data_IF_716429017669
#
_entry.id   IF_716429017669
#
_cell.length_a   1.000
_cell.length_b   1.000
_cell.length_c   1.000
_cell.angle_alpha   90.00
_cell.angle_beta   90.00
_cell.angle_gamma   90.00
#
_symmetry.space_group_name_H-M   'P 1'
#
loop_
_entity.id
_entity.type
_entity.pdbx_description
1 polymer ?
#
# COMPACT_ATOMS: atom_id res chain seq x y z
N UNK A 1 24.08 -17.12 2.56
CA UNK A 1 23.35 -15.85 2.54
C UNK A 1 22.20 -16.19 1.87
N UNK A 2 20.58 -16.11 2.49
CA UNK A 2 19.47 -15.89 1.52
C UNK A 2 18.83 -14.62 1.59
N UNK A 3 18.13 -14.66 0.41
CA UNK A 3 17.27 -13.42 0.16
C UNK A 3 16.59 -13.02 1.47
N UNK A 4 16.27 -11.47 1.04
CA UNK A 4 15.10 -11.11 2.01
C UNK A 4 13.67 -11.12 0.75
N UNK A 5 12.84 -12.41 1.33
CA UNK A 5 12.37 -12.34 -0.05
C UNK A 5 10.94 -11.55 0.47
N UNK A 6 10.34 -10.55 -0.43
CA UNK A 6 8.67 -9.67 -0.30
C UNK A 6 7.27 -9.89 -1.39
N UNK A 7 6.46 -10.64 -1.26
CA UNK A 7 5.39 -10.83 -2.12
C UNK A 7 4.45 -9.94 -1.99
N UNK A 8 4.43 -9.35 -3.40
CA UNK A 8 3.44 -8.03 -3.74
C UNK A 8 2.36 -8.86 -4.19
N UNK A 9 0.96 -8.67 -3.42
CA UNK A 9 -0.22 -8.94 -4.09
C UNK A 9 -1.04 -8.08 -4.45
N UNK A 10 -0.80 -7.72 -6.08
CA UNK A 10 -1.41 -6.31 -6.27
C UNK A 10 -1.83 -6.51 -8.16
N UNK A 11 -2.27 -4.92 -8.40
CA UNK A 11 -2.51 -5.36 -9.85
C UNK A 11 -1.16 -4.46 -11.13
N UNK A 12 -1.00 -4.63 -11.70
CA UNK A 12 0.03 -4.32 -12.86
C UNK A 12 -0.13 -2.59 -13.45
N UNK A 13 0.22 -2.00 -13.37
CA UNK A 13 0.40 -0.43 -13.51
C UNK A 13 1.07 -0.67 -14.73
N UNK A 14 1.16 -0.77 -16.20
CA UNK A 14 1.71 -0.67 -17.41
C UNK A 14 3.04 0.59 -17.28
N UNK A 15 2.08 1.82 -16.70
CA UNK A 15 3.12 3.12 -16.86
C UNK A 15 4.38 3.15 -15.50
N UNK A 16 4.44 1.70 -14.90
CA UNK A 16 5.46 1.85 -14.10
C UNK A 16 5.82 2.60 -12.91
N UNK A 17 4.47 3.38 -12.16
CA UNK A 17 4.45 4.04 -11.29
C UNK A 17 3.91 3.84 -10.01
N UNK A 18 2.96 2.87 -10.15
CA UNK A 18 2.23 2.33 -9.07
C UNK A 18 2.20 0.64 -9.17
N UNK A 19 1.39 0.28 -8.44
CA UNK A 19 0.94 -1.34 -8.59
C UNK A 19 2.22 -2.10 -8.57
N UNK A 20 2.07 -3.66 -9.02
CA UNK A 20 3.59 -4.36 -8.49
C UNK A 20 4.71 -3.51 -9.38
N UNK A 21 4.83 -2.74 -10.09
CA UNK A 21 5.83 -2.10 -10.78
C UNK A 21 6.44 -1.43 -9.23
N UNK A 22 5.85 -0.51 -8.84
CA UNK A 22 5.91 0.17 -7.91
C UNK A 22 6.64 -0.31 -6.60
N UNK A 23 6.27 -1.33 -6.28
CA UNK A 23 6.65 -2.11 -5.08
C UNK A 23 7.68 -3.11 -5.65
N UNK A 24 7.97 -4.13 -6.59
CA UNK A 24 9.42 -4.49 -6.80
C UNK A 24 10.39 -3.36 -7.16
N UNK A 25 9.93 -2.31 -7.73
CA UNK A 25 11.38 -1.37 -7.52
C UNK A 25 11.83 -0.63 -6.41
N UNK A 26 10.65 -0.87 -5.61
CA UNK A 26 10.91 -0.20 -4.03
C UNK A 26 11.54 -1.57 -3.40
N UNK A 27 11.16 -3.01 -3.71
CA UNK A 27 11.65 -3.88 -2.96
C UNK A 27 13.23 -4.07 -3.35
N UNK A 28 13.81 -4.27 -4.41
CA UNK A 28 15.05 -3.94 -4.71
C UNK A 28 16.03 -3.15 -4.46
N UNK A 29 15.34 -1.61 -4.68
CA UNK A 29 16.01 -0.91 -3.91
C UNK A 29 16.15 -0.87 -2.35
N UNK A 30 15.61 -1.20 -1.37
CA UNK A 30 15.59 -1.59 -0.43
C UNK A 30 15.86 -2.64 0.04
N UNK A 31 17.26 -3.82 -0.35
CA UNK A 31 17.24 -4.75 -0.50
C UNK A 31 16.60 -6.13 -0.18
N UNK A 32 15.18 -6.08 -1.00
CA UNK A 32 14.77 -7.21 -0.61
C UNK A 32 14.67 -7.67 -2.39
N UNK A 33 14.07 -9.20 -2.74
CA UNK A 33 14.13 -10.40 -3.44
C UNK A 33 12.56 -9.76 -3.40
N UNK A 34 11.94 -9.32 -4.71
CA UNK A 34 10.55 -8.86 -4.86
C UNK A 34 10.02 -10.51 -5.57
N UNK A 35 8.98 -10.93 -4.69
CA UNK A 35 7.88 -11.78 -5.59
C UNK A 35 6.72 -10.59 -6.12
N UNK A 36 5.88 -11.61 -7.14
CA UNK A 36 4.51 -11.07 -7.60
C UNK A 36 3.40 -11.81 -7.77
N UNK A 37 2.29 -11.71 -7.38
CA UNK A 37 1.28 -12.25 -7.64
C UNK A 37 -0.06 -11.10 -8.25
N UNK A 38 -0.05 -11.06 -9.52
CA UNK A 38 -0.74 -10.07 -10.09
C UNK A 38 -2.12 -10.60 -10.11
N UNK A 39 -3.04 -9.76 -9.76
CA UNK A 39 -4.72 -9.77 -9.72
C UNK A 39 -5.42 -8.88 -10.85
N UNK A 40 -4.95 -7.97 -11.30
CA UNK A 40 -5.14 -7.12 -12.56
C UNK A 40 -4.39 -6.67 -13.52
N UNK A 41 -4.46 -6.37 -14.79
CA UNK A 41 -3.57 -5.81 -15.04
C UNK A 41 -4.65 -4.29 -15.32
N UNK A 42 -3.86 -3.18 -15.98
CA UNK A 42 -4.89 -1.79 -16.13
C UNK A 42 -3.81 -1.63 -17.56
N UNK A 43 -4.37 -0.34 -18.13
CA UNK A 43 -4.19 0.26 -19.32
C UNK A 43 -4.59 1.39 -18.67
N UNK A 44 -3.14 2.05 -18.45
CA UNK A 44 -2.98 2.87 -17.47
C UNK A 44 -2.01 3.83 -18.24
N UNK A 45 -2.20 5.12 -17.73
CA UNK A 45 -1.03 6.31 -18.04
C UNK A 45 -0.62 7.22 -16.99
N UNK A 46 0.11 8.24 -16.78
CA UNK A 46 0.22 9.53 -16.13
C UNK A 46 -0.92 10.42 -16.25
N UNK A 47 -1.78 10.20 -17.25
CA UNK A 47 -3.47 10.55 -17.10
C UNK A 47 -4.13 9.78 -16.64
N UNK A 48 -4.30 8.76 -16.09
CA UNK A 48 -5.02 7.95 -15.04
C UNK A 48 -5.51 6.44 -15.89
N UNK A 49 -6.34 6.06 -15.39
CA UNK A 49 -7.01 4.70 -15.54
C UNK A 49 -7.86 4.52 -16.88
N UNK A 50 -7.36 4.03 -18.17
CA UNK A 50 -8.45 3.73 -19.09
C UNK A 50 -9.56 2.30 -18.99
N UNK A 51 -8.64 1.90 -18.90
CA UNK A 51 -9.01 0.25 -19.05
C UNK A 51 -8.46 -0.47 -17.46
N UNK A 52 -8.93 -1.74 -17.06
CA UNK A 52 -8.95 -2.95 -16.28
C UNK A 52 -9.57 -4.11 -16.15
N UNK A 53 -8.20 -4.79 -16.61
CA UNK A 53 -9.08 -6.64 -16.55
C UNK A 53 -8.21 -7.41 -15.57
N UNK A 54 -9.35 -7.35 -14.75
CA UNK A 54 -9.09 -8.44 -13.42
C UNK A 54 -8.40 -9.87 -13.99
N UNK A 55 -7.73 -10.26 -13.33
CA UNK A 55 -7.92 -11.70 -13.77
C UNK A 55 -8.57 -13.09 -12.88
N UNK A 56 -8.32 -14.10 -13.69
CA UNK A 56 -9.28 -15.05 -13.35
C UNK A 56 -8.57 -15.66 -11.54
N UNK A 57 -9.33 -15.71 -10.50
CA UNK A 57 -9.37 -15.95 -9.46
C UNK A 57 -8.55 -17.57 -9.16
N UNK A 58 -8.66 -18.25 -10.35
CA UNK A 58 -7.57 -19.65 -10.23
C UNK A 58 -6.34 -19.32 -10.67
N UNK A 59 -6.12 -18.66 -11.26
CA UNK A 59 -4.87 -17.86 -11.57
C UNK A 59 -4.52 -17.16 -10.99
N UNK A 60 -4.81 -16.09 -9.99
CA UNK A 60 -4.42 -15.41 -9.05
C UNK A 60 -4.29 -16.72 -7.79
N UNK A 61 -4.64 -17.88 -7.75
CA UNK A 61 -4.68 -18.50 -6.79
C UNK A 61 -3.15 -19.39 -7.13
N UNK A 62 -3.43 -19.83 -8.27
CA UNK A 62 -2.27 -20.67 -8.83
C UNK A 62 -1.03 -19.46 -8.95
N UNK A 63 -0.74 -18.73 -9.19
CA UNK A 63 0.62 -17.79 -8.85
C UNK A 63 1.00 -17.80 -7.06
N UNK A 64 0.05 -17.64 -6.73
CA UNK A 64 0.34 -17.69 -5.02
C UNK A 64 0.94 -18.88 -4.86
N UNK A 65 0.02 -20.09 -4.63
CA UNK A 65 0.58 -20.92 -4.47
C UNK A 65 1.80 -22.16 -5.06
N UNK A 66 2.12 -21.44 -6.64
CA UNK A 66 3.48 -21.71 -7.21
C UNK A 66 4.49 -20.97 -6.15
N UNK A 67 4.53 -19.67 -5.38
CA UNK A 67 5.23 -18.93 -4.74
C UNK A 67 5.51 -19.47 -3.43
N UNK A 68 4.16 -19.77 -2.73
CA UNK A 68 4.19 -20.45 -1.27
C UNK A 68 4.72 -21.18 -1.00
N UNK A 69 4.74 -22.66 -2.68
CA UNK A 69 5.00 -23.83 -2.48
C UNK A 69 6.71 -24.49 -2.57
N UNK A 70 7.31 -22.90 -2.85
CA UNK A 70 9.02 -22.78 -2.95
C UNK A 70 9.76 -22.38 -2.85
N UNK A 71 9.29 -21.21 -2.45
CA UNK A 71 10.41 -19.74 -1.74
C UNK A 71 9.39 -19.37 -0.67
N UNK A 72 10.28 -19.43 0.36
CA UNK A 72 9.87 -18.59 1.77
C UNK A 72 9.94 -17.24 1.65
N UNK A 73 8.64 -16.75 1.85
CA UNK A 73 8.42 -15.53 1.97
C UNK A 73 8.36 -14.53 3.64
N UNK A 74 9.27 -13.74 3.07
CA UNK A 74 9.36 -12.80 4.84
C UNK A 74 8.15 -12.05 4.91
N UNK A 75 7.89 -11.51 4.16
CA UNK A 75 6.67 -9.99 4.46
C UNK A 75 6.11 -10.48 3.31
N UNK A 76 4.34 -9.56 3.49
CA UNK A 76 3.48 -9.50 2.32
C UNK A 76 3.20 -8.20 2.44
N UNK A 77 3.05 -7.37 1.64
CA UNK A 77 2.47 -6.03 0.83
C UNK A 77 0.77 -6.96 -0.36
N UNK A 78 -0.21 -6.44 0.25
CA UNK A 78 -1.17 -6.64 -0.67
C UNK A 78 -1.67 -4.41 -1.04
N UNK A 79 -2.08 -5.09 -2.50
CA UNK A 79 -2.52 -3.83 -3.16
C UNK A 79 -3.74 -3.78 -3.73
N UNK A 80 -4.24 -3.16 -4.93
CA UNK A 80 -5.35 -3.53 -5.19
C UNK A 80 -5.75 -5.06 -5.70
N UNK A 81 -6.77 -5.30 -5.05
CA UNK A 81 -7.06 -6.47 -5.23
C UNK A 81 -8.74 -6.80 -6.40
N UNK A 82 -9.34 -5.55 -6.59
CA UNK A 82 -10.56 -5.98 -7.42
C UNK A 82 -11.63 -6.41 -7.08
N UNK A 83 -12.20 -7.14 -6.43
CA UNK A 83 -13.04 -8.06 -5.93
C UNK A 83 -13.25 -9.12 -4.98
N UNK A 84 -14.49 -9.03 -3.51
CA UNK A 84 -14.66 -9.72 -2.67
C UNK A 84 -13.94 -11.25 -3.19
N UNK A 85 -13.98 -11.91 -4.30
CA UNK A 85 -13.83 -13.25 -4.44
C UNK A 85 -12.37 -13.04 -4.51
N UNK A 86 -11.94 -12.48 -5.11
CA UNK A 86 -10.22 -12.01 -4.94
C UNK A 86 -9.51 -11.92 -3.68
N UNK A 87 -10.24 -11.02 -2.48
CA UNK A 87 -10.21 -11.10 -1.18
C UNK A 87 -10.18 -12.47 -0.35
N UNK A 88 -11.13 -12.96 -0.66
CA UNK A 88 -10.87 -13.89 -0.28
C UNK A 88 -10.45 -15.10 0.07
N UNK A 89 -9.81 -14.78 -1.47
CA UNK A 89 -9.01 -16.19 -2.23
C UNK A 89 -7.56 -15.66 -1.12
N UNK A 90 -7.15 -14.55 -1.51
CA UNK A 90 -5.90 -13.81 -1.04
C UNK A 90 -5.75 -14.38 0.67
N UNK A 91 -7.09 -13.86 1.69
CA UNK A 91 -7.08 -14.04 2.97
C UNK A 91 -7.28 -15.89 2.90
N UNK A 92 -7.43 -16.41 2.55
CA UNK A 92 -7.41 -17.77 2.97
C UNK A 92 -5.72 -18.25 2.58
N UNK A 93 -4.93 -17.87 1.80
CA UNK A 93 -3.76 -18.31 1.22
C UNK A 93 -3.00 -17.54 2.36
N UNK A 94 -3.42 -16.60 2.71
CA UNK A 94 -2.38 -16.22 3.88
C UNK A 94 -2.43 -16.56 4.86
N UNK A 95 -3.74 -16.91 5.76
CA UNK A 95 -3.53 -17.82 6.87
C UNK A 95 -3.24 -19.12 6.75
N UNK A 96 -2.45 -19.44 5.68
CA UNK A 96 -1.32 -20.74 5.94
C UNK A 96 0.14 -20.46 5.88
N UNK A 97 0.71 -18.91 5.99
CA UNK A 97 2.00 -18.71 6.38
C UNK A 97 1.79 -17.82 7.85
N UNK A 98 3.35 -17.92 8.34
CA UNK A 98 2.67 -16.22 9.90
C UNK A 98 4.06 -15.32 8.99
N UNK A 99 3.78 -14.37 8.59
CA UNK A 99 4.82 -13.49 8.16
C UNK A 99 3.82 -11.74 7.88
N UNK A 100 4.46 -11.20 8.42
CA UNK A 100 4.01 -9.79 8.81
C UNK A 100 3.30 -9.22 7.17
N UNK A 101 1.78 -8.83 7.28
CA UNK A 101 1.20 -8.59 5.98
C UNK A 101 0.88 -7.10 5.95
N UNK A 102 1.22 -6.07 5.38
CA UNK A 102 0.91 -4.99 4.91
C UNK A 102 -0.34 -4.87 3.99
N UNK A 103 -1.64 -4.13 4.27
CA UNK A 103 -2.88 -4.20 3.45
C UNK A 103 -2.85 -2.11 3.10
N UNK A 104 -2.30 -2.26 2.13
CA UNK A 104 -2.75 -1.23 1.32
C UNK A 104 -4.04 -1.17 0.79
N UNK A 105 -5.03 -0.62 1.15
CA UNK A 105 -6.20 -0.59 1.49
C UNK A 105 -7.32 -0.37 0.18
N UNK A 106 -6.17 0.56 -0.81
CA UNK A 106 -6.77 1.08 -2.16
C UNK A 106 -8.00 0.50 -2.32
N UNK A 107 -9.09 1.44 -2.54
CA UNK A 107 -10.64 1.95 -2.44
C UNK A 107 -10.75 2.01 -4.05
N UNK A 108 -9.99 3.38 -4.48
CA UNK A 108 -10.20 4.11 -5.76
C UNK A 108 -8.44 4.33 -6.04
N UNK A 109 -8.73 4.51 -7.22
CA UNK A 109 -7.59 5.36 -8.27
C UNK A 109 -6.94 6.28 -7.90
N UNK A 110 -5.61 6.81 -7.95
CA UNK A 110 -4.96 8.24 -7.87
C UNK A 110 -5.94 9.37 -9.06
N UNK A 111 -7.22 8.98 -10.09
CA UNK A 111 -7.79 9.40 -10.62
C UNK A 111 -9.13 9.44 -10.52
N UNK A 112 -9.48 9.02 -9.29
CA UNK A 112 -10.66 9.01 -8.64
C UNK A 112 -11.58 7.84 -9.31
N UNK A 113 -11.10 6.86 -9.90
CA UNK A 113 -12.59 5.78 -10.53
C UNK A 113 -11.69 4.53 -9.40
N UNK A 114 -13.18 4.03 -9.23
CA UNK A 114 -13.41 2.79 -8.48
C UNK A 114 -12.39 1.65 -8.64
N UNK A 115 -11.81 1.10 -7.67
CA UNK A 115 -10.73 -0.37 -7.78
C UNK A 115 -10.87 -1.40 -7.29
N UNK A 116 -12.30 -1.48 -6.58
CA UNK A 116 -13.04 -2.41 -6.25
C UNK A 116 -14.72 -2.29 -6.03
N UNK A 117 -14.63 -3.51 -6.41
CA UNK A 117 -16.63 -3.55 -6.66
C UNK A 117 -17.56 -3.69 -5.91
N UNK A 118 -18.29 -2.99 -5.80
CA UNK A 118 -19.61 -2.71 -5.06
C UNK A 118 -19.73 -3.84 -3.65
N UNK A 119 -19.42 -3.82 -2.22
CA UNK A 119 -19.86 -4.74 -1.35
C UNK A 119 -18.60 -5.42 -1.52
N UNK A 120 -17.66 -5.17 -2.09
CA UNK A 120 -16.20 -5.78 -1.03
C UNK A 120 -15.50 -5.05 0.22
N UNK A 121 -15.93 -3.91 0.40
CA UNK A 121 -15.60 -3.36 1.71
C UNK A 121 -15.78 -4.41 2.78
N UNK A 122 -16.83 -4.81 3.16
CA UNK A 122 -17.05 -5.69 4.20
C UNK A 122 -16.40 -6.94 3.98
N UNK A 123 -15.92 -7.51 2.99
CA UNK A 123 -15.31 -8.31 2.65
C UNK A 123 -14.21 -8.58 2.74
N UNK A 124 -13.18 -7.32 2.90
CA UNK A 124 -11.98 -6.65 2.85
C UNK A 124 -11.55 -6.72 4.65
N UNK A 125 -12.78 -6.04 4.97
CA UNK A 125 -12.19 -5.86 7.02
C UNK A 125 -12.47 -7.08 7.27
N UNK A 126 -13.18 -8.02 7.31
CA UNK A 126 -13.83 -9.38 7.65
C UNK A 126 -12.64 -10.58 7.42
N UNK A 127 -12.06 -10.17 6.15
CA UNK A 127 -11.43 -11.07 5.63
C UNK A 127 -9.37 -10.92 6.26
N UNK A 128 -9.57 -9.48 5.45
CA UNK A 128 -8.05 -9.55 5.59
C UNK A 128 -7.49 -8.28 6.79
N UNK A 129 -8.18 -7.68 7.44
CA UNK A 129 -7.98 -6.83 8.35
C UNK A 129 -7.42 -7.82 10.05
N UNK A 130 -8.51 -9.15 10.14
CA UNK A 130 -7.32 -9.71 11.08
C UNK A 130 -6.18 -10.51 10.82
N UNK A 131 -5.73 -10.42 9.21
CA UNK A 131 -4.50 -11.01 9.15
C UNK A 131 -3.24 -9.66 9.24
N UNK A 132 -3.59 -8.77 9.19
CA UNK A 132 -3.13 -7.46 8.70
C UNK A 132 -2.43 -6.81 9.94
N UNK A 133 -0.99 -7.30 9.77
CA UNK A 133 0.22 -6.97 10.96
C UNK A 133 0.09 -5.18 10.93
N UNK A 134 -0.44 -4.52 9.13
CA UNK A 134 -0.47 -3.14 9.32
C UNK A 134 -1.70 -2.92 8.00
N UNK A 135 -2.11 -2.25 8.66
CA UNK A 135 -3.67 -1.61 7.22
C UNK A 135 -2.54 -0.03 6.79
N UNK A 136 -2.89 0.42 5.82
CA UNK A 136 -2.49 1.86 5.40
C UNK A 136 -3.57 2.93 4.65
N UNK A 137 -4.75 2.84 5.39
CA UNK A 137 -5.69 4.39 4.54
C UNK A 137 -5.31 5.41 4.18
N UNK A 138 -6.22 5.68 3.28
CA UNK A 138 -5.63 7.24 3.41
C UNK A 138 -6.83 8.13 4.33
N UNK A 139 -6.59 9.22 3.84
CA UNK A 139 -8.41 10.15 4.43
C UNK A 139 -9.58 10.03 3.96
N UNK A 140 -9.59 9.97 2.53
CA UNK A 140 -10.30 9.28 1.37
C UNK A 140 -11.20 7.75 2.13
N UNK A 141 -10.21 6.83 2.08
CA UNK A 141 -10.16 5.50 2.20
C UNK A 141 -10.81 5.28 3.79
N UNK A 142 -10.21 5.86 4.87
CA UNK A 142 -10.90 6.15 6.26
C UNK A 142 -12.06 6.27 6.49
N UNK A 143 -12.54 7.31 5.84
CA UNK A 143 -14.21 8.07 5.98
C UNK A 143 -14.97 6.97 5.48
N UNK A 144 -14.64 6.29 3.92
CA UNK A 144 -15.42 4.76 3.40
C UNK A 144 -15.07 3.65 4.61
N UNK A 145 -14.06 3.56 5.26
CA UNK A 145 -14.13 2.13 5.77
C UNK A 145 -14.82 2.51 7.23
N UNK A 146 -14.90 3.58 7.91
CA UNK A 146 -15.52 4.37 9.23
C UNK A 146 -16.56 4.05 8.64
N UNK A 147 -17.29 4.80 7.45
CA UNK A 147 -18.38 5.11 7.12
C UNK A 147 -18.54 6.58 8.33
N UNK A 148 -18.05 7.40 8.02
CA UNK A 148 -17.45 8.61 8.98
C UNK A 148 -16.96 9.90 8.28
N UNK A 149 -18.36 10.60 7.51
CA UNK A 149 -17.75 12.15 6.32
C UNK A 149 -17.02 13.10 6.80
N UNK A 150 -17.53 13.44 8.39
CA UNK A 150 -17.17 14.75 9.17
C UNK A 150 -16.26 14.49 9.71
N UNK A 151 -15.13 13.14 10.44
CA UNK A 151 -14.49 13.07 11.19
C UNK A 151 -13.28 12.73 11.05
N UNK A 152 -12.23 14.03 9.90
CA UNK A 152 -11.10 14.06 9.98
C UNK A 152 -9.97 15.24 10.17
N UNK A 153 -11.55 16.25 10.64
CA UNK A 153 -10.51 17.59 10.65
C UNK A 153 -9.50 17.82 11.90
N UNK A 154 -9.36 17.20 12.86
CA UNK A 154 -8.18 17.15 13.90
C UNK A 154 -7.63 15.91 14.21
N UNK A 155 -6.22 16.14 14.70
CA UNK A 155 -5.74 14.86 15.54
C UNK A 155 -6.43 14.20 16.03
N UNK A 156 -7.34 14.61 17.27
CA UNK A 156 -8.16 13.35 17.81
C UNK A 156 -9.33 12.63 16.90
N UNK A 157 -9.49 13.43 16.28
CA UNK A 157 -10.39 12.56 15.27
C UNK A 157 -9.98 11.44 14.54
N UNK A 158 -8.80 11.95 14.17
CA UNK A 158 -7.91 10.83 13.19
C UNK A 158 -7.44 9.40 14.27
N UNK A 159 -6.95 10.20 15.40
CA UNK A 159 -7.27 8.69 16.62
C UNK A 159 -7.16 8.07 16.50
N UNK A 160 -9.14 8.46 16.97
CA UNK A 160 -10.54 7.61 17.08
C UNK A 160 -10.80 6.89 15.89
N UNK A 161 -10.93 7.77 15.11
CA UNK A 161 -10.95 6.45 13.73
C UNK A 161 -9.53 5.38 13.34
N UNK A 162 -8.57 6.20 14.03
CA UNK A 162 -7.66 5.07 13.98
C UNK A 162 -8.10 3.60 14.63
N UNK A 163 -8.69 4.03 16.03
CA UNK A 163 -8.82 3.06 17.26
C UNK A 163 -9.88 2.18 16.44
N UNK A 164 -11.15 2.96 15.93
CA UNK A 164 -12.07 2.18 15.41
C UNK A 164 -11.75 1.46 14.55
N UNK A 165 -11.09 1.77 13.39
CA UNK A 165 -9.99 0.51 12.65
C UNK A 165 -9.76 -0.66 13.38
N UNK A 166 -8.84 -0.61 13.89
CA UNK A 166 -7.88 -1.63 14.66
C UNK A 166 -9.50 -2.56 15.68
N UNK A 167 -10.00 -1.77 15.84
CA UNK A 167 -11.75 -2.73 16.35
C UNK A 167 -12.19 -3.47 15.56
N UNK A 168 -11.75 -2.87 14.05
CA UNK A 168 -12.43 -3.95 13.46
C UNK A 168 -11.66 -5.11 13.16
N UNK A 169 -10.35 -5.47 13.38
CA UNK A 169 -9.50 -6.37 13.57
C UNK A 169 -7.57 -6.25 13.42
N UNK A 170 -7.64 -5.47 12.32
CA UNK A 170 -6.73 -4.88 12.40
C UNK A 170 -5.33 -4.59 13.48
N UNK A 171 -4.07 -5.19 13.13
CA UNK A 171 -2.86 -5.53 14.39
C UNK A 171 -2.31 -3.88 14.39
N UNK A 172 -2.30 -2.90 13.75
CA UNK A 172 -1.89 -1.85 13.81
C UNK A 172 -2.93 -0.71 12.39
N UNK A 173 -2.79 0.45 12.30
CA UNK A 173 -3.34 1.56 11.41
C UNK A 173 -2.98 2.67 11.28
N UNK A 174 -1.77 2.65 10.16
CA UNK A 174 -1.11 3.83 9.72
C UNK A 174 -2.31 4.72 8.85
N UNK A 175 -2.87 5.73 9.46
CA UNK A 175 -3.89 6.88 8.43
C UNK A 175 -2.82 7.64 8.28
N UNK A 176 -2.56 7.65 6.35
CA UNK A 176 -2.00 8.78 5.71
C UNK A 176 -2.96 9.78 5.47
N UNK A 177 -2.43 11.34 6.13
CA UNK A 177 -2.79 12.44 6.16
C UNK A 177 -2.42 12.99 5.03
N UNK A 178 -1.95 13.04 3.83
CA UNK A 178 -0.84 13.92 2.98
C UNK A 178 -2.19 14.81 1.82
N UNK A 179 -3.00 14.25 2.15
CA UNK A 179 -4.51 14.85 1.55
C UNK A 179 -4.95 15.85 1.98
N UNK A 180 -4.31 16.37 3.22
CA UNK A 180 -5.16 17.81 3.97
C UNK A 180 -4.27 19.15 3.38
N UNK A 181 -5.04 20.26 3.12
CA UNK A 181 -4.46 21.69 2.94
C UNK A 181 -3.52 22.46 3.93
N UNK A 182 -2.51 21.07 4.57
CA UNK A 182 -1.64 21.90 5.44
C UNK A 182 -0.16 21.79 4.46
N UNK A 183 0.66 22.84 5.04
CA UNK A 183 1.87 22.78 4.26
C UNK A 183 2.80 21.45 4.82
N UNK A 184 2.29 21.06 5.32
CA UNK A 184 2.75 19.51 6.75
C UNK A 184 1.83 18.09 5.99
N UNK A 185 2.41 16.99 5.59
CA UNK A 185 1.77 16.15 5.50
C UNK A 185 2.00 15.02 7.00
N UNK A 186 0.97 14.84 7.44
CA UNK A 186 0.90 13.90 8.97
C UNK A 186 0.47 12.78 9.26
N UNK A 187 0.91 11.91 9.17
CA UNK A 187 0.43 10.70 9.38
C UNK A 187 0.76 9.63 10.92
N UNK A 188 -0.45 9.40 10.97
CA UNK A 188 -1.09 8.81 12.46
C UNK A 188 -0.84 7.21 12.64
N UNK A 189 0.22 6.90 12.72
CA UNK A 189 0.24 5.57 13.12
C UNK A 189 -0.10 4.85 14.94
N UNK A 190 -1.68 4.16 14.88
CA UNK A 190 -1.92 3.14 15.56
C UNK A 190 -1.19 2.40 16.30
N UNK A 191 -0.20 1.32 17.37
CA UNK A 191 0.20 0.30 17.38
C UNK A 191 0.16 0.37 18.54
N UNK A 192 0.12 -1.30 19.44
CA UNK A 192 0.13 -1.15 20.83
C UNK A 192 -0.46 -0.32 21.89
N UNK A 193 -1.59 0.28 21.12
CA UNK A 193 -2.55 1.42 22.04
C UNK A 193 -1.76 2.47 21.89
N UNK A 194 -0.73 2.66 21.76
CA UNK A 194 0.06 4.12 21.71
C UNK A 194 -0.45 4.50 19.98
N UNK A 195 0.07 6.02 20.15
CA UNK A 195 0.00 7.05 19.19
C UNK A 195 0.89 7.26 19.15
N UNK A 196 1.66 7.54 17.20
CA UNK A 196 2.62 7.80 16.99
C UNK A 196 2.59 8.54 15.76
N UNK A 197 2.66 10.17 16.08
CA UNK A 197 2.60 10.83 14.45
C UNK A 197 4.09 11.30 13.42
N UNK A 198 3.76 11.06 12.31
CA UNK A 198 5.25 11.35 11.60
C UNK A 198 4.36 12.46 10.41
N UNK A 199 5.24 13.14 10.70
CA UNK A 199 5.24 14.52 10.34
C UNK A 199 6.61 15.17 8.82
N UNK A 200 5.91 15.54 8.11
CA UNK A 200 6.82 16.50 7.33
C UNK A 200 6.44 17.73 6.29
N UNK A 201 7.53 17.74 5.84
CA UNK A 201 6.95 19.24 4.86
C UNK A 201 6.22 18.76 4.10
N UNK A 202 5.67 19.36 3.16
CA UNK A 202 4.82 18.88 2.03
C UNK A 202 5.39 19.13 0.98
N UNK A 203 5.68 18.33 -0.47
CA UNK A 203 7.03 18.40 -1.35
C UNK A 203 5.64 18.81 -2.32
N UNK A 204 6.21 20.08 -3.06
CA UNK A 204 4.99 19.98 -4.24
C UNK A 204 5.89 19.44 -5.64
N UNK A 205 4.90 18.45 -5.86
CA UNK A 205 5.32 17.85 -7.04
C UNK A 205 4.15 17.32 -7.27
N UNK A 206 4.41 17.40 -9.26
CA UNK A 206 3.45 16.46 -9.91
C UNK A 206 3.29 15.27 -10.10
N UNK A 207 4.41 14.44 -9.47
CA UNK A 207 5.09 12.99 -9.38
C UNK A 207 4.63 12.59 -8.27
N UNK A 208 3.56 12.20 -7.78
CA UNK A 208 2.96 11.58 -7.21
C UNK A 208 1.91 10.40 -7.12
N UNK A 209 2.35 9.59 -8.21
CA UNK A 209 1.41 8.86 -8.65
C UNK A 209 2.47 7.57 -7.93
N UNK A 210 1.45 6.95 -7.42
CA UNK A 210 2.41 5.58 -6.63
C UNK A 210 2.67 5.76 -5.26
N UNK A 211 2.51 6.83 -4.52
CA UNK A 211 3.12 7.60 -3.03
C UNK A 211 2.44 6.32 -2.40
N UNK A 212 1.12 5.70 -2.55
CA UNK A 212 0.40 4.97 -1.38
C UNK A 212 1.28 3.40 -1.46
N UNK A 213 1.18 2.99 -2.71
CA UNK A 213 2.35 1.59 -2.96
C UNK A 213 3.36 1.57 -2.89
N UNK A 214 4.28 2.75 -2.88
CA UNK A 214 5.79 2.52 -2.46
C UNK A 214 6.01 2.97 -1.16
N UNK A 215 4.85 3.39 -0.20
CA UNK A 215 5.31 3.25 1.46
C UNK A 215 4.69 2.40 2.11
N UNK A 216 3.40 1.89 1.49
CA UNK A 216 2.94 0.38 2.14
C UNK A 216 4.10 -0.86 1.78
N UNK A 217 4.88 -0.85 0.29
CA UNK A 217 6.10 -2.04 0.26
C UNK A 217 7.12 -1.49 0.76
N UNK A 218 7.52 0.23 0.91
CA UNK A 218 8.97 0.02 1.62
C UNK A 218 8.80 -0.54 3.62
N UNK A 219 7.48 -0.39 4.07
CA UNK A 219 7.19 -0.58 5.45
C UNK A 219 7.16 -2.25 5.02
N UNK A 220 6.81 -3.11 4.17
CA UNK A 220 6.53 -4.61 4.27
C UNK A 220 8.27 -4.74 4.00
N UNK A 221 9.09 -4.56 3.11
CA UNK A 221 10.45 -4.24 3.06
C UNK A 221 11.54 -4.47 4.20
N UNK A 222 10.87 -3.32 5.11
CA UNK A 222 11.27 -3.09 6.64
C UNK A 222 11.30 -4.31 7.60
N UNK A 223 10.03 -4.66 7.48
CA UNK A 223 9.57 -5.86 7.93
C UNK A 223 9.80 -7.44 7.98
N UNK A 224 10.22 -7.21 6.65
CA UNK A 224 10.74 -8.64 6.08
C UNK A 224 12.37 -8.12 6.75
N UNK A 225 12.88 -7.40 6.81
CA UNK A 225 14.24 -6.89 7.52
C UNK A 225 14.25 -7.33 8.73
N UNK A 226 12.99 -8.03 9.76
CA UNK A 226 13.03 -7.82 11.21
C UNK A 226 13.04 -6.81 11.62
N UNK A 227 12.58 -5.02 10.98
CA UNK A 227 12.26 -3.97 11.77
C UNK A 227 11.50 -3.87 12.59
N UNK A 228 11.44 -3.62 13.69
CA UNK A 228 10.15 -3.51 14.71
C UNK A 228 9.14 -2.07 13.78
N UNK A 229 7.77 -2.23 14.31
CA UNK A 229 6.71 -1.80 13.05
C UNK A 229 7.09 -0.19 13.02
N UNK A 230 7.05 0.10 14.05
CA UNK A 230 7.57 2.11 14.16
C UNK A 230 8.69 2.30 13.48
N UNK A 231 9.55 1.73 13.20
CA UNK A 231 11.25 1.97 12.46
C UNK A 231 11.06 1.57 11.18
N UNK A 232 9.93 0.86 10.75
CA UNK A 232 9.97 0.28 9.44
C UNK A 232 8.76 1.62 8.72
N UNK A 233 7.82 1.68 9.51
CA UNK A 233 6.79 2.93 9.15
C UNK A 233 7.88 4.14 9.02
N UNK A 234 8.77 4.23 10.05
CA UNK A 234 9.95 6.21 9.61
C UNK A 234 10.69 5.14 8.86
N UNK A 235 11.13 4.78 8.72
CA UNK A 235 12.23 4.45 7.47
C UNK A 235 11.34 4.03 6.25
N UNK A 236 10.25 3.88 6.23
CA UNK A 236 9.15 3.92 4.85
C UNK A 236 9.05 5.47 4.18
N UNK A 237 8.36 6.20 5.06
CA UNK A 237 8.31 8.04 5.34
C UNK A 237 9.21 8.66 4.49
N UNK A 238 10.89 7.91 5.36
CA UNK A 238 11.84 8.93 5.36
C UNK A 238 12.16 8.46 3.95
N UNK A 239 12.18 7.19 2.69
CA UNK A 239 12.49 6.79 2.15
C UNK A 239 11.42 7.60 0.94
N UNK A 240 9.85 6.98 0.85
CA UNK A 240 8.98 7.74 0.30
C UNK A 240 8.96 8.97 -0.12
N UNK A 241 9.37 10.06 0.88
CA UNK A 241 9.83 11.46 1.42
C UNK A 241 11.24 12.25 -0.03
N UNK A 242 11.93 11.53 -0.48
CA UNK A 242 13.21 11.39 -0.56
C UNK A 242 12.88 11.23 -2.14
N UNK A 243 12.77 9.98 -2.87
CA UNK A 243 11.69 9.16 -4.18
C UNK A 243 11.07 10.46 -4.33
N UNK A 244 9.80 11.28 -3.87
CA UNK A 244 9.23 12.48 -4.32
C UNK A 244 10.05 13.75 -4.70
N UNK A 245 10.46 13.75 -3.49
CA UNK A 245 12.33 14.93 -3.19
C UNK A 245 12.58 14.76 -4.52
N UNK A 246 13.75 13.86 -5.19
CA UNK A 246 14.29 13.59 -6.63
C UNK A 246 13.79 13.63 -7.83
N UNK A 247 12.57 13.26 -7.74
CA UNK A 247 11.33 13.28 -8.49
C UNK A 247 10.89 13.65 -8.88
N UNK A 248 10.74 15.01 -7.92
CA UNK A 248 10.06 16.15 -8.33
C UNK A 248 10.42 17.26 -9.67
N UNK A 249 11.81 17.02 -10.36
CA UNK A 249 12.62 17.47 -10.94
C UNK A 249 12.08 16.81 -12.70
N UNK A 250 11.73 15.72 -12.55
CA UNK A 250 11.17 14.90 -14.23
C UNK A 250 9.80 15.21 -14.66
N UNK A 251 9.60 15.20 -15.69
CA UNK A 251 8.48 14.76 -16.16
C UNK A 251 8.27 13.86 -17.03
N UNK A 252 7.50 12.91 -16.71
CA UNK A 252 7.18 11.53 -17.24
C UNK A 252 5.48 11.97 -17.77
N UNK A 253 5.34 11.93 -19.06
CA UNK A 253 4.30 12.15 -19.44
C UNK A 253 3.04 13.51 -19.58
N UNK A 254 1.86 13.75 -19.42
CA UNK A 254 1.39 14.94 -19.24
C UNK A 254 0.29 15.08 -18.09
N UNK A 255 0.45 13.75 -17.39
CA UNK A 255 -0.48 13.70 -16.24
C UNK A 255 0.18 13.91 -14.64
N UNK A 256 -0.38 12.49 -13.42
CA UNK A 256 0.79 13.06 -12.87
C UNK A 256 1.78 11.56 -13.05
N UNK A 257 2.84 12.27 -12.68
CA UNK A 257 3.92 11.09 -13.14
C UNK A 257 4.70 10.73 -11.54
N UNK A 258 5.66 9.70 -12.14
CA UNK A 258 5.70 8.77 -10.62
C UNK A 258 6.91 8.84 -9.80
N UNK A 259 6.75 8.75 -8.91
CA UNK A 259 8.16 8.86 -7.68
C UNK A 259 9.24 8.29 -8.57
N UNK A 260 10.39 8.83 -8.12
CA UNK A 260 12.37 8.40 -8.46
C UNK A 260 12.19 7.44 -7.55
N UNK A 261 11.66 6.09 -7.52
CA UNK A 261 11.83 5.12 -6.96
C UNK A 261 13.16 4.63 -6.62
N UNK A 262 14.09 4.70 -7.69
CA UNK A 262 15.63 4.54 -7.67
C UNK A 262 16.84 5.70 -7.50
N UNK A 263 16.51 6.33 -7.05
CA UNK A 263 17.03 8.12 -6.44
C UNK A 263 18.32 7.87 -5.91
N UNK A 264 18.52 6.69 -5.47
CA UNK A 264 19.89 6.16 -5.08
C UNK A 264 20.87 6.04 -6.06
N UNK A 265 20.39 5.40 -7.07
CA UNK A 265 20.99 4.72 -7.86
C UNK A 265 21.49 5.31 -9.35
N UNK A 266 20.51 6.44 -9.69
CA UNK A 266 20.74 7.75 -11.05
C UNK A 266 20.15 8.74 -10.65
N UNK A 267 20.51 9.02 -11.64
CA UNK A 267 19.79 10.91 -11.68
C UNK A 267 19.79 11.23 -13.49
#
# INVERSE_FOLDING_TARGET
MNYKTVLTIAGSDGSGGAGIQADLKTFAVLGCYGLSAITAVTAQNTKGVMSSLTLPVSCIREQIKAILGDIRVDAVKIGMLGSAEIIKTVARLLNTIDVPVVLDTVLNSSSGRSLLAPGAIPVMIESLFPIAALITPNIPETILLTKEPELLSTRKKIEDAAQKLQAMGASAVLIKGGHTESDRCSDCLLYRNGFRWFSSKKIISNNTHGTGCTLSSAIAAGLAHGLPLESAVEKAKTYTFEAIRAGAAYRLGEGSGPLHHCYPFWK
#
